data_IF_787232207756
#
_entry.id   IF_787232207756
#
_cell.length_a   1.000
_cell.length_b   1.000
_cell.length_c   1.000
_cell.angle_alpha   90.00
_cell.angle_beta   90.00
_cell.angle_gamma   90.00
#
_symmetry.space_group_name_H-M   'P 1'
#
loop_
_entity.id
_entity.type
_entity.pdbx_description
1 polymer ?
#
# COMPACT_ATOMS: atom_id res chain seq x y z
N UNK A 1 44.95 -8.62 44.17
CA UNK A 1 44.99 -9.81 44.47
C UNK A 1 43.81 -10.58 43.49
N UNK A 2 44.40 -11.13 41.82
CA UNK A 2 43.70 -10.93 40.95
C UNK A 2 42.04 -11.59 40.97
N UNK A 3 41.49 -11.45 40.20
CA UNK A 3 40.36 -12.00 39.22
C UNK A 3 41.23 -11.95 38.04
N UNK A 4 41.61 -12.88 37.45
CA UNK A 4 42.00 -13.29 36.10
C UNK A 4 40.82 -13.90 35.09
N UNK A 5 40.57 -13.08 34.23
CA UNK A 5 39.89 -13.37 33.18
C UNK A 5 40.08 -13.78 31.95
N UNK A 6 40.70 -14.91 31.77
CA UNK A 6 41.28 -15.53 30.75
C UNK A 6 41.39 -17.28 30.04
N UNK A 7 40.30 -17.48 30.85
CA UNK A 7 39.79 -18.84 30.11
C UNK A 7 38.29 -19.23 29.29
N UNK A 8 38.17 -17.97 29.01
CA UNK A 8 36.76 -17.99 28.18
C UNK A 8 36.79 -18.07 26.63
N UNK A 9 38.26 -17.34 26.62
CA UNK A 9 37.90 -17.06 25.08
C UNK A 9 38.44 -18.24 23.77
N UNK A 10 39.01 -19.04 24.30
CA UNK A 10 39.43 -20.42 24.03
C UNK A 10 37.95 -21.03 23.44
N UNK A 11 37.11 -21.27 24.69
CA UNK A 11 35.51 -22.00 24.58
C UNK A 11 34.39 -21.02 23.57
N UNK A 12 34.70 -19.56 23.66
CA UNK A 12 33.50 -19.08 22.79
C UNK A 12 34.51 -18.72 21.23
N UNK A 13 35.61 -19.15 21.50
CA UNK A 13 36.35 -19.18 19.54
C UNK A 13 35.68 -20.35 19.21
N UNK A 14 36.01 -21.29 19.97
CA UNK A 14 35.82 -23.11 19.19
C UNK A 14 34.07 -23.24 19.14
N UNK A 15 33.24 -22.58 20.15
CA UNK A 15 31.81 -22.44 20.05
C UNK A 15 31.04 -21.69 18.90
N UNK A 16 31.78 -20.28 18.86
CA UNK A 16 31.62 -19.41 17.27
C UNK A 16 32.69 -20.49 16.04
N UNK A 17 33.38 -21.24 15.82
CA UNK A 17 33.62 -22.06 14.60
C UNK A 17 32.81 -23.03 14.70
N UNK A 18 32.00 -23.75 15.50
CA UNK A 18 31.00 -24.75 15.49
C UNK A 18 29.94 -23.88 15.05
N UNK A 19 29.27 -22.82 15.21
CA UNK A 19 28.36 -22.18 15.11
C UNK A 19 28.59 -21.92 13.80
N UNK A 20 29.77 -21.24 13.14
CA UNK A 20 29.38 -21.02 11.68
C UNK A 20 30.07 -22.32 10.79
N UNK A 21 30.48 -23.00 11.46
CA UNK A 21 30.43 -24.61 9.99
C UNK A 21 28.54 -25.35 10.17
N UNK A 22 27.90 -25.16 11.28
CA UNK A 22 26.70 -25.77 11.50
C UNK A 22 25.58 -24.31 10.46
N UNK A 23 25.88 -23.31 10.85
CA UNK A 23 25.06 -22.12 9.73
C UNK A 23 25.19 -22.07 8.27
N UNK A 24 26.77 -22.56 7.85
CA UNK A 24 27.38 -23.22 6.60
C UNK A 24 26.67 -24.23 5.89
N UNK A 25 26.83 -25.33 6.89
CA UNK A 25 26.17 -26.65 6.59
C UNK A 25 24.90 -26.66 6.97
N UNK A 26 23.48 -25.38 6.55
CA UNK A 26 22.38 -25.63 6.41
C UNK A 26 22.25 -25.65 4.93
N UNK A 27 21.96 -27.32 4.80
CA UNK A 27 21.43 -28.30 3.76
C UNK A 27 20.69 -27.42 2.86
N UNK A 28 21.17 -26.92 1.48
CA UNK A 28 20.47 -26.48 0.61
C UNK A 28 19.31 -27.49 0.70
N UNK A 29 17.99 -27.29 0.65
CA UNK A 29 17.13 -27.84 0.66
C UNK A 29 16.72 -27.54 -0.68
N UNK A 30 16.62 -28.68 -1.68
CA UNK A 30 16.19 -28.45 -3.01
C UNK A 30 15.04 -27.67 -3.41
N UNK A 31 13.69 -26.98 -2.25
CA UNK A 31 12.98 -26.31 -2.10
C UNK A 31 13.36 -25.04 -2.39
N UNK A 32 14.31 -24.53 -1.63
CA UNK A 32 14.58 -23.36 -1.45
C UNK A 32 15.08 -22.69 -2.73
N UNK A 33 16.10 -23.10 -3.81
CA UNK A 33 16.03 -23.12 -5.22
C UNK A 33 14.82 -22.78 -5.97
N UNK A 34 13.70 -23.81 -6.19
CA UNK A 34 12.33 -24.17 -6.63
C UNK A 34 11.43 -22.68 -6.07
N UNK A 35 11.41 -22.58 -5.08
CA UNK A 35 10.90 -21.55 -3.97
C UNK A 35 11.22 -20.28 -4.48
N UNK A 36 12.79 -19.84 -4.55
CA UNK A 36 13.10 -18.79 -4.74
C UNK A 36 12.88 -18.65 -6.50
N UNK A 37 13.10 -19.31 -7.22
CA UNK A 37 12.36 -19.54 -9.14
C UNK A 37 10.94 -18.51 -8.93
N UNK A 38 10.27 -19.55 -8.09
CA UNK A 38 8.48 -18.78 -8.56
C UNK A 38 8.89 -17.66 -7.56
N UNK A 39 9.28 -17.33 -6.64
CA UNK A 39 9.28 -15.80 -6.29
C UNK A 39 9.74 -15.06 -6.91
N UNK A 40 10.91 -15.01 -7.58
CA UNK A 40 11.63 -13.99 -8.78
C UNK A 40 10.94 -13.78 -10.12
N UNK A 41 10.06 -14.98 -10.30
CA UNK A 41 9.24 -15.04 -11.51
C UNK A 41 7.94 -14.15 -11.24
N UNK A 42 7.42 -14.65 -9.75
CA UNK A 42 6.53 -13.79 -9.59
C UNK A 42 6.67 -12.00 -9.21
N UNK A 43 7.64 -11.86 -8.98
CA UNK A 43 8.46 -10.49 -8.64
C UNK A 43 8.49 -9.51 -10.20
N UNK A 44 8.84 -10.28 -11.18
CA UNK A 44 9.19 -9.99 -12.93
C UNK A 44 7.90 -10.11 -13.46
N UNK A 45 6.76 -10.84 -13.21
CA UNK A 45 5.27 -10.83 -13.63
C UNK A 45 4.73 -9.67 -13.36
N UNK A 46 5.22 -9.18 -11.94
CA UNK A 46 4.66 -7.76 -11.09
C UNK A 46 5.00 -6.28 -11.87
N UNK A 47 6.42 -6.46 -12.42
CA UNK A 47 7.15 -5.78 -12.77
C UNK A 47 6.69 -5.49 -14.61
N UNK A 48 6.65 -6.70 -15.05
CA UNK A 48 6.04 -6.37 -16.79
C UNK A 48 4.73 -6.45 -16.59
N UNK A 49 4.29 -6.60 -15.28
CA UNK A 49 2.71 -6.04 -15.55
C UNK A 49 2.40 -4.57 -15.59
N UNK A 50 2.94 -3.78 -14.49
CA UNK A 50 3.14 -2.35 -13.84
C UNK A 50 4.25 -1.57 -15.14
N UNK A 51 5.04 -2.32 -16.02
CA UNK A 51 5.40 -1.54 -17.23
C UNK A 51 4.68 -1.89 -18.21
N UNK A 52 3.65 -2.63 -18.62
CA UNK A 52 2.83 -2.83 -19.43
C UNK A 52 1.89 -1.58 -19.20
N UNK A 53 1.07 -1.60 -18.17
CA UNK A 53 0.32 -0.71 -17.80
C UNK A 53 0.66 0.89 -18.46
N UNK A 54 1.89 0.79 -17.79
CA UNK A 54 2.63 2.35 -18.00
C UNK A 54 2.42 2.59 -19.44
N UNK A 55 3.13 1.44 -19.81
CA UNK A 55 2.74 1.51 -21.92
C UNK A 55 1.61 1.51 -22.61
N UNK A 56 0.92 1.15 -21.88
CA UNK A 56 -0.65 1.22 -22.25
C UNK A 56 -1.45 2.62 -21.89
N UNK A 57 -0.94 3.23 -20.62
CA UNK A 57 -1.63 4.39 -19.95
C UNK A 57 -0.80 5.71 -21.09
N UNK A 58 -0.05 6.04 -21.57
CA UNK A 58 0.78 6.64 -22.01
C UNK A 58 0.71 6.21 -23.43
N UNK A 59 0.56 5.43 -24.65
CA UNK A 59 0.37 5.06 -25.62
C UNK A 59 -1.49 5.78 -25.36
N UNK A 60 -2.49 5.65 -24.82
CA UNK A 60 -3.83 5.99 -25.03
C UNK A 60 -3.60 7.70 -24.33
N UNK A 61 -2.70 8.17 -23.42
CA UNK A 61 -2.60 9.32 -23.01
C UNK A 61 -2.27 10.41 -24.25
N UNK A 62 -1.19 10.04 -24.95
CA UNK A 62 -0.47 10.65 -25.66
C UNK A 62 -1.25 11.57 -26.82
N UNK A 63 -1.86 11.68 -27.98
CA UNK A 63 -2.98 11.76 -28.44
C UNK A 63 -3.89 12.80 -27.92
N UNK A 64 -4.30 13.10 -26.69
CA UNK A 64 -4.84 14.07 -25.88
C UNK A 64 -3.80 14.98 -25.53
N UNK A 65 -2.44 14.82 -25.04
CA UNK A 65 -1.59 15.55 -24.61
C UNK A 65 -1.32 16.17 -25.30
N UNK A 66 -0.73 15.53 -26.94
CA UNK A 66 -0.36 16.12 -28.48
C UNK A 66 -1.31 17.09 -28.59
N UNK A 67 -2.24 17.14 -28.92
CA UNK A 67 -3.41 18.14 -29.49
C UNK A 67 -4.10 18.69 -28.21
N UNK A 68 -3.80 18.80 -26.88
CA UNK A 68 -4.22 19.80 -26.31
C UNK A 68 -3.33 21.15 -25.63
N UNK A 69 -1.99 19.70 -25.57
CA UNK A 69 -0.80 20.48 -25.38
C UNK A 69 -1.16 21.08 -23.72
N UNK A 70 -0.27 22.08 -22.94
CA UNK A 70 -0.12 23.03 -21.61
C UNK A 70 -1.62 23.47 -21.24
N UNK A 71 -2.25 23.73 -22.56
CA UNK A 71 -4.09 24.28 -22.38
C UNK A 71 -4.30 23.29 -21.80
N UNK A 72 -4.38 21.78 -22.09
CA UNK A 72 -5.08 20.95 -21.59
C UNK A 72 -5.37 21.28 -19.81
N UNK A 73 -4.09 21.45 -19.16
CA UNK A 73 -4.61 21.69 -18.00
C UNK A 73 -4.70 22.92 -17.01
N UNK A 74 -5.37 23.68 -18.28
CA UNK A 74 -5.86 25.12 -17.67
C UNK A 74 -7.12 25.14 -17.94
N UNK A 75 -7.45 24.30 -18.98
CA UNK A 75 -9.06 24.46 -20.03
C UNK A 75 -9.87 23.97 -18.71
N UNK A 76 -10.68 24.41 -18.77
CA UNK A 76 -12.45 23.90 -18.25
C UNK A 76 -13.08 23.38 -18.63
N UNK A 77 -13.11 23.09 -20.01
CA UNK A 77 -14.16 22.79 -20.43
C UNK A 77 -13.88 20.94 -20.85
N UNK A 78 -14.72 20.25 -20.30
CA UNK A 78 -15.43 19.00 -20.56
C UNK A 78 -16.65 19.67 -21.71
N UNK A 79 -16.22 19.58 -22.82
CA UNK A 79 -16.95 19.82 -23.58
C UNK A 79 -17.18 18.77 -24.89
N UNK A 80 -17.99 17.69 -24.55
CA UNK A 80 -18.14 16.25 -25.86
C UNK A 80 -18.78 16.89 -27.61
N UNK A 81 -19.29 17.82 -27.46
CA UNK A 81 -20.03 18.34 -28.79
C UNK A 81 -18.84 19.11 -29.31
N UNK A 82 -18.06 19.97 -28.76
CA UNK A 82 -17.09 20.45 -28.88
C UNK A 82 -15.43 20.20 -29.35
N UNK A 83 -15.44 19.14 -28.83
CA UNK A 83 -14.29 18.24 -28.66
C UNK A 83 -13.17 18.51 -27.73
N UNK A 84 -13.78 19.69 -27.35
CA UNK A 84 -13.01 20.34 -25.92
C UNK A 84 -12.73 19.85 -25.25
N UNK A 85 -11.59 19.08 -24.42
CA UNK A 85 -11.74 18.63 -23.37
C UNK A 85 -10.10 18.91 -22.37
N UNK A 86 -10.58 19.53 -20.45
CA UNK A 86 -9.82 19.83 -20.10
C UNK A 86 -10.08 19.14 -18.73
N UNK A 87 -8.64 19.26 -18.02
CA UNK A 87 -8.39 17.95 -17.02
C UNK A 87 -8.84 19.09 -15.74
N UNK A 88 -8.71 19.84 -15.62
CA UNK A 88 -8.78 21.34 -14.44
C UNK A 88 -10.43 20.69 -13.88
N UNK A 89 -11.65 20.56 -13.92
CA UNK A 89 -12.51 20.05 -13.55
C UNK A 89 -12.40 18.39 -12.73
N UNK A 90 -10.93 17.73 -13.70
CA UNK A 90 -11.37 16.11 -12.68
C UNK A 90 -9.83 16.57 -11.21
N UNK A 91 -8.84 17.33 -11.45
CA UNK A 91 -8.13 17.85 -10.79
C UNK A 91 -8.99 18.34 -9.34
N UNK A 92 -9.82 19.76 -9.64
CA UNK A 92 -10.42 19.86 -8.71
C UNK A 92 -11.65 19.21 -8.21
N UNK A 93 -12.67 18.52 -8.84
CA UNK A 93 -13.26 17.90 -8.00
C UNK A 93 -12.52 16.69 -7.03
N UNK A 94 -11.44 16.16 -7.39
CA UNK A 94 -10.59 14.96 -6.73
C UNK A 94 -9.68 15.58 -5.45
N UNK A 95 -9.65 17.07 -5.91
CA UNK A 95 -8.98 18.18 -4.53
C UNK A 95 -10.17 18.21 -3.68
N UNK A 96 -11.29 18.91 -3.99
CA UNK A 96 -12.30 19.20 -3.50
C UNK A 96 -12.81 17.97 -2.63
N UNK A 97 -13.22 17.15 -3.07
CA UNK A 97 -14.10 15.73 -2.35
C UNK A 97 -13.18 15.18 -1.35
N UNK A 98 -11.28 15.27 -1.78
CA UNK A 98 -10.73 14.41 -1.00
C UNK A 98 -10.46 15.26 0.41
N UNK A 99 -10.59 16.39 0.29
CA UNK A 99 -9.82 17.39 1.43
C UNK A 99 -11.39 17.64 2.49
N UNK A 100 -12.85 17.45 1.47
CA UNK A 100 -13.85 17.77 2.53
C UNK A 100 -14.14 16.06 2.80
N UNK A 101 -13.66 15.12 2.47
CA UNK A 101 -14.08 13.82 2.95
C UNK A 101 -12.75 13.54 4.13
N UNK A 102 -11.37 14.15 3.97
CA UNK A 102 -10.92 13.98 5.07
C UNK A 102 -11.04 15.21 6.23
N UNK A 103 -11.35 16.07 6.23
CA UNK A 103 -12.31 17.59 7.16
C UNK A 103 -13.01 16.50 8.20
N UNK A 104 -14.45 15.63 7.53
CA UNK A 104 -15.09 15.27 8.13
C UNK A 104 -14.71 13.97 8.91
N UNK A 105 -13.61 12.82 8.01
CA UNK A 105 -13.29 11.83 8.87
C UNK A 105 -12.29 11.72 9.82
N UNK A 106 -11.11 12.61 9.62
CA UNK A 106 -10.25 12.65 10.82
C UNK A 106 -10.60 12.86 11.66
N UNK A 107 -11.53 14.20 12.62
CA UNK A 107 -12.17 14.28 13.51
C UNK A 107 -12.98 13.46 14.11
N UNK A 108 -13.88 12.64 13.27
CA UNK A 108 -14.31 11.80 13.92
C UNK A 108 -13.80 10.29 14.08
N UNK A 109 -12.44 9.91 12.83
CA UNK A 109 -11.67 8.97 13.15
C UNK A 109 -10.99 8.89 13.89
N UNK A 110 -10.55 10.13 14.45
CA UNK A 110 -9.70 10.70 15.57
C UNK A 110 -10.48 9.97 17.29
N UNK A 111 -11.72 10.59 16.96
CA UNK A 111 -12.31 10.77 18.24
C UNK A 111 -12.50 9.24 18.78
N UNK A 112 -13.55 8.32 17.65
CA UNK A 112 -13.43 6.68 17.61
C UNK A 112 -12.89 6.42 17.96
N UNK A 113 -11.07 6.71 17.55
CA UNK A 113 -10.11 5.95 18.06
C UNK A 113 -9.74 6.09 19.50
N UNK A 114 -9.91 7.77 20.03
CA UNK A 114 -9.63 7.75 21.43
C UNK A 114 -10.44 7.12 22.21
N UNK A 115 -11.71 7.10 21.84
CA UNK A 115 -13.17 6.33 22.32
C UNK A 115 -12.74 4.96 22.69
N UNK A 116 -12.52 4.37 21.69
CA UNK A 116 -11.87 2.68 21.76
C UNK A 116 -10.98 2.69 22.44
N UNK A 117 -9.74 3.25 22.72
CA UNK A 117 -8.33 3.13 23.58
C UNK A 117 -8.65 3.66 24.49
N UNK A 118 -9.46 4.62 25.43
CA UNK A 118 -9.53 4.94 26.88
C UNK A 118 -10.69 4.95 27.15
N UNK A 119 -11.54 4.80 26.68
CA UNK A 119 -13.06 4.66 26.99
C UNK A 119 -13.70 3.95 27.02
N UNK A 120 -13.57 2.68 26.39
CA UNK A 120 -14.39 2.03 25.67
C UNK A 120 -14.23 0.45 26.61
N UNK A 121 -15.38 0.01 27.29
CA UNK A 121 -15.89 -0.97 28.06
C UNK A 121 -14.99 -2.63 27.33
N UNK A 122 -14.19 -3.38 27.37
CA UNK A 122 -13.73 -4.45 26.93
C UNK A 122 -14.61 -5.18 25.99
N UNK A 123 -15.61 -5.89 26.31
CA UNK A 123 -16.24 -6.49 25.48
C UNK A 123 -17.09 -5.43 24.49
N UNK A 124 -17.27 -4.31 24.51
CA UNK A 124 -17.69 -3.38 22.97
C UNK A 124 -16.01 -3.49 22.39
N UNK A 125 -15.24 -2.74 22.73
CA UNK A 125 -13.83 -2.88 22.35
C UNK A 125 -13.34 -3.72 21.40
N UNK A 126 -13.82 -5.43 21.65
CA UNK A 126 -13.80 -6.03 20.71
C UNK A 126 -14.28 -6.18 19.76
N UNK A 127 -15.98 -6.25 19.91
CA UNK A 127 -16.99 -6.25 18.60
C UNK A 127 -16.81 -4.95 17.56
N UNK A 128 -16.58 -3.86 18.44
CA UNK A 128 -16.31 -2.63 17.19
C UNK A 128 -15.17 -2.63 16.76
N UNK A 129 -13.79 -3.08 17.33
CA UNK A 129 -12.62 -3.23 16.43
C UNK A 129 -13.17 -4.03 15.42
N UNK A 130 -13.40 -5.12 15.79
CA UNK A 130 -14.00 -6.22 14.39
C UNK A 130 -14.70 -5.81 13.69
N UNK A 131 -15.63 -5.06 13.75
CA UNK A 131 -16.28 -4.44 12.76
C UNK A 131 -15.52 -2.96 11.58
N UNK A 132 -14.51 -2.58 12.75
CA UNK A 132 -14.21 -1.49 11.80
C UNK A 132 -12.97 -2.28 11.27
N UNK A 133 -12.38 -3.37 11.35
CA UNK A 133 -11.32 -4.57 10.89
C UNK A 133 -12.22 -4.63 9.74
N UNK A 134 -13.41 -5.61 9.60
CA UNK A 134 -14.23 -5.85 8.88
C UNK A 134 -14.36 -4.79 7.43
N UNK A 135 -14.84 -3.59 7.85
CA UNK A 135 -15.14 -2.20 6.80
C UNK A 135 -13.85 -2.09 6.12
N UNK A 136 -12.50 -2.49 6.76
CA UNK A 136 -11.78 -1.59 5.96
C UNK A 136 -11.09 -2.70 4.81
N UNK A 137 -11.93 -4.38 5.46
CA UNK A 137 -11.58 -5.49 4.36
C UNK A 137 -11.78 -5.47 3.10
N UNK A 138 -13.17 -4.18 3.21
CA UNK A 138 -14.33 -4.39 2.43
C UNK A 138 -13.69 -4.03 1.17
N UNK A 139 -13.58 -4.25 -0.24
CA UNK A 139 -13.13 -3.71 -1.82
C UNK A 139 -13.91 -2.44 -1.59
N UNK A 140 -12.86 -1.43 -2.20
CA UNK A 140 -13.11 -0.04 -1.99
C UNK A 140 -14.48 0.17 -3.38
N UNK A 141 -14.30 -0.81 -4.32
CA UNK A 141 -15.31 -0.66 -5.34
C UNK A 141 -16.93 -1.12 -4.73
N UNK A 142 -17.21 -1.67 -3.59
CA UNK A 142 -18.35 -2.11 -3.27
C UNK A 142 -18.79 -0.83 -2.27
N UNK A 143 -18.01 -0.40 -1.95
CA UNK A 143 -18.20 1.13 -1.14
C UNK A 143 -19.00 1.92 -2.09
N UNK A 144 -17.87 2.17 -2.87
CA UNK A 144 -18.19 3.16 -4.15
C UNK A 144 -19.85 2.70 -4.34
N UNK A 145 -19.63 1.75 -5.13
CA UNK A 145 -21.47 1.36 -5.76
C UNK A 145 -22.45 1.48 -4.72
N UNK A 146 -22.24 0.96 -3.31
CA UNK A 146 -23.45 1.29 -2.33
C UNK A 146 -23.53 3.24 -2.40
N UNK A 147 -22.57 3.37 -2.09
CA UNK A 147 -22.65 5.12 -1.77
C UNK A 147 -23.30 5.85 -3.41
N UNK A 148 -22.97 5.24 -4.41
CA UNK A 148 -24.00 5.73 -5.73
C UNK A 148 -25.55 5.56 -5.88
N UNK A 149 -25.67 4.40 -5.40
CA UNK A 149 -27.31 3.49 -5.46
C UNK A 149 -27.87 4.08 -4.37
N UNK A 150 -26.98 4.81 -2.78
CA UNK A 150 -28.26 5.61 -1.86
C UNK A 150 -28.32 6.79 -2.19
N UNK A 151 -27.15 7.30 -2.66
CA UNK A 151 -27.21 8.93 -2.83
C UNK A 151 -27.05 9.98 -4.43
N UNK A 152 -27.56 8.48 -5.46
CA UNK A 152 -27.24 9.13 -6.65
C UNK A 152 -29.03 9.04 -6.89
#
# INVERSE_FOLDING_TARGET
MLLHPSRTGSKWQELQSRLRKAYHLRRKYPGDSFFRGIVLLAGLAVLVIVGGLILVLVSNSWPTISTFGWRFLVNEAFDPIHQSYGVRPAIFGTVATSTLALALALPLGIGAAIYLAEFCPRQLQVVLTFLVDSLAAIPSVVLGLWGFLTFA
#
